data_IF_504409163830
#
_entry.id   IF_504409163830
#
_cell.length_a   1.000
_cell.length_b   1.000
_cell.length_c   1.000
_cell.angle_alpha   90.00
_cell.angle_beta   90.00
_cell.angle_gamma   90.00
#
_symmetry.space_group_name_H-M   'P 1'
#
loop_
_entity.id
_entity.type
_entity.pdbx_description
1 polymer ?
#
# COMPACT_ATOMS: atom_id res chain seq x y z
N UNK A 1 -0.23 9.42 13.31
CA UNK A 1 0.36 7.67 14.07
C UNK A 1 2.02 8.06 14.06
N UNK A 2 2.56 6.82 14.41
CA UNK A 2 4.13 6.80 14.98
C UNK A 2 4.89 5.44 14.47
N UNK A 3 5.91 5.24 14.09
CA UNK A 3 6.29 4.08 13.43
C UNK A 3 6.89 3.33 15.02
N UNK A 4 7.06 3.52 16.08
CA UNK A 4 8.17 3.22 16.90
C UNK A 4 9.66 3.03 16.43
N UNK A 5 9.86 3.98 15.37
CA UNK A 5 11.15 4.09 15.42
C UNK A 5 12.10 5.19 16.21
N UNK A 6 11.72 5.43 17.41
CA UNK A 6 12.72 6.43 18.40
C UNK A 6 13.84 6.68 18.20
N UNK A 7 14.12 8.07 17.89
CA UNK A 7 15.15 8.61 17.08
C UNK A 7 15.79 9.80 18.48
N UNK A 8 14.84 9.67 19.29
CA UNK A 8 15.02 10.48 20.49
C UNK A 8 14.54 10.11 21.85
N UNK A 9 15.94 10.09 22.67
CA UNK A 9 15.50 9.76 23.99
C UNK A 9 15.41 10.86 25.15
N UNK A 10 14.77 11.42 25.62
CA UNK A 10 14.43 12.60 26.76
C UNK A 10 14.42 12.30 27.65
N UNK A 11 14.75 13.40 28.78
CA UNK A 11 14.82 13.55 30.17
C UNK A 11 13.72 14.38 30.92
N UNK A 12 13.11 13.44 31.72
CA UNK A 12 11.58 14.01 32.25
C UNK A 12 12.78 15.42 33.45
N UNK A 13 12.16 16.01 33.35
CA UNK A 13 12.45 17.49 33.96
C UNK A 13 11.36 17.45 35.36
N UNK A 14 10.41 17.63 35.48
CA UNK A 14 9.11 17.65 36.29
C UNK A 14 7.70 16.44 36.20
N UNK A 15 7.77 16.23 37.31
CA UNK A 15 6.31 15.47 37.52
C UNK A 15 5.69 15.99 38.43
N UNK A 16 4.04 16.54 38.01
CA UNK A 16 3.31 16.47 38.70
C UNK A 16 2.02 15.75 39.05
N UNK A 17 0.78 16.09 39.44
CA UNK A 17 -0.31 15.28 39.44
C UNK A 17 -1.02 15.42 37.79
N UNK A 18 -1.02 16.28 37.21
CA UNK A 18 -1.63 16.84 35.66
C UNK A 18 -0.37 16.92 34.82
N UNK A 19 0.63 17.35 35.66
CA UNK A 19 1.70 17.57 34.51
C UNK A 19 2.69 17.05 34.40
N UNK A 20 3.51 16.40 32.82
CA UNK A 20 4.76 16.10 32.55
C UNK A 20 4.97 16.84 31.66
N UNK A 21 6.70 16.93 32.42
CA UNK A 21 8.05 18.44 31.60
C UNK A 21 8.86 17.55 31.23
N UNK A 22 9.18 17.60 29.84
CA UNK A 22 10.40 16.56 28.98
C UNK A 22 11.27 17.65 28.38
N UNK A 23 12.69 17.66 29.15
CA UNK A 23 13.97 18.05 28.36
C UNK A 23 14.29 17.35 27.17
N UNK A 24 13.55 17.94 25.99
CA UNK A 24 14.02 17.46 24.65
C UNK A 24 14.07 18.35 23.73
N UNK A 25 15.39 17.80 22.59
CA UNK A 25 15.67 18.52 21.37
C UNK A 25 14.82 18.66 20.48
N UNK A 26 13.27 17.73 21.02
CA UNK A 26 12.19 18.31 19.46
C UNK A 26 11.87 19.33 20.10
N UNK A 27 11.70 19.91 18.81
CA UNK A 27 10.30 21.23 19.10
C UNK A 27 8.89 20.41 18.69
N UNK A 28 7.97 20.55 19.28
CA UNK A 28 6.30 20.15 19.06
C UNK A 28 5.54 22.02 18.86
N UNK A 29 4.84 21.98 17.84
CA UNK A 29 4.18 23.22 18.25
C UNK A 29 2.67 22.92 19.25
N UNK A 30 2.62 23.85 19.95
CA UNK A 30 1.18 23.83 20.89
C UNK A 30 0.01 23.48 20.06
N UNK A 31 -0.93 22.40 20.32
CA UNK A 31 -1.99 21.43 20.06
C UNK A 31 -1.35 20.40 18.63
N UNK A 32 0.12 20.22 18.69
CA UNK A 32 0.54 18.98 18.03
C UNK A 32 0.96 17.58 18.73
N UNK A 33 0.71 16.50 18.24
CA UNK A 33 0.80 15.30 18.87
C UNK A 33 2.35 15.11 19.48
N UNK A 34 2.58 14.10 20.22
CA UNK A 34 3.99 13.60 20.55
C UNK A 34 3.53 12.00 21.38
N UNK A 35 4.34 11.25 20.94
CA UNK A 35 4.42 10.31 21.40
C UNK A 35 5.53 9.65 22.63
N UNK A 36 5.01 10.17 24.25
CA UNK A 36 5.93 9.41 24.84
C UNK A 36 6.09 8.32 25.61
N UNK A 37 6.97 7.33 25.69
CA UNK A 37 7.28 5.80 25.90
C UNK A 37 5.60 5.10 25.42
N UNK A 38 5.93 5.64 23.73
CA UNK A 38 4.33 4.58 23.21
C UNK A 38 2.89 5.16 23.61
N UNK A 39 2.88 6.42 24.30
CA UNK A 39 1.45 7.53 25.00
C UNK A 39 1.36 8.51 24.38
N UNK A 40 0.55 8.33 23.55
CA UNK A 40 -0.21 9.61 22.74
C UNK A 40 -0.36 10.94 23.21
N UNK A 41 0.00 11.95 23.45
CA UNK A 41 -0.16 13.17 23.88
C UNK A 41 -0.22 14.53 23.00
N UNK A 42 -0.71 15.40 23.49
CA UNK A 42 -1.08 16.88 22.95
C UNK A 42 -0.08 17.92 23.86
N UNK A 43 0.70 18.55 22.82
CA UNK A 43 2.18 19.16 23.39
C UNK A 43 1.24 20.92 23.82
N UNK A 44 1.78 21.16 24.85
CA UNK A 44 1.28 22.15 25.51
C UNK A 44 1.98 23.26 25.19
N UNK A 45 1.95 24.89 25.43
CA UNK A 45 3.10 25.87 25.14
C UNK A 45 4.22 25.26 26.41
N UNK A 46 5.46 25.49 25.88
CA UNK A 46 6.91 25.11 26.88
C UNK A 46 7.86 26.26 26.40
N UNK A 47 8.89 25.89 27.06
CA UNK A 47 10.16 26.91 26.87
C UNK A 47 10.81 26.09 25.67
N UNK A 48 11.57 26.53 24.92
CA UNK A 48 12.55 26.17 24.28
C UNK A 48 13.46 25.22 24.48
N UNK A 49 13.27 23.64 23.92
CA UNK A 49 14.20 22.77 24.60
C UNK A 49 13.29 21.90 25.47
N UNK A 50 12.05 22.33 25.90
CA UNK A 50 10.85 21.61 26.52
C UNK A 50 10.05 21.39 25.85
N UNK A 51 9.07 19.57 26.20
CA UNK A 51 7.65 19.55 26.30
C UNK A 51 6.99 19.21 27.31
N UNK A 52 5.89 19.96 27.36
CA UNK A 52 4.94 19.93 28.45
C UNK A 52 3.41 19.40 27.69
N UNK A 53 3.25 18.27 28.59
CA UNK A 53 2.22 17.17 28.32
C UNK A 53 1.28 17.17 29.20
N UNK A 54 -0.44 17.50 29.53
CA UNK A 54 -1.42 16.74 30.61
C UNK A 54 -1.38 15.47 30.55
N UNK A 55 -1.18 14.63 32.22
CA UNK A 55 -1.30 13.30 32.32
C UNK A 55 -2.62 13.27 32.91
N UNK A 56 -3.13 12.54 32.33
CA UNK A 56 -4.75 12.07 32.74
C UNK A 56 -4.37 10.85 34.19
N UNK A 57 -5.54 10.94 34.94
CA UNK A 57 -5.34 9.99 36.19
C UNK A 57 -5.69 8.75 35.49
N UNK A 58 -6.58 8.50 34.29
CA UNK A 58 -6.59 7.50 33.26
C UNK A 58 -5.28 6.43 33.01
N UNK A 59 -4.92 7.93 32.16
CA UNK A 59 -3.22 7.65 31.28
C UNK A 59 -2.38 7.27 32.46
N UNK A 60 -2.17 7.72 33.75
CA UNK A 60 -1.20 7.95 34.47
C UNK A 60 -1.47 6.02 34.83
N UNK A 61 -2.77 5.62 35.15
CA UNK A 61 -3.18 4.48 35.98
C UNK A 61 -3.33 3.24 34.75
N UNK A 62 -3.14 3.69 33.31
CA UNK A 62 -3.18 2.20 32.10
C UNK A 62 -2.04 1.91 31.47
N UNK A 63 -1.15 3.06 32.35
CA UNK A 63 0.79 3.23 31.73
C UNK A 63 1.67 3.06 32.64
N UNK A 64 3.15 3.02 32.09
CA UNK A 64 3.98 3.26 33.06
C UNK A 64 4.07 4.95 33.93
N UNK A 65 3.48 5.50 33.23
CA UNK A 65 3.58 7.02 33.91
C UNK A 65 3.63 7.05 35.51
N UNK A 66 2.83 6.11 36.15
CA UNK A 66 2.41 5.99 37.67
C UNK A 66 4.13 6.32 38.05
N UNK A 67 5.09 5.67 37.38
CA UNK A 67 6.45 5.75 37.98
C UNK A 67 7.47 6.01 37.57
N UNK A 68 6.79 7.02 36.86
CA UNK A 68 8.00 8.29 36.19
C UNK A 68 8.18 9.25 36.88
N UNK A 69 9.81 9.68 37.39
CA UNK A 69 10.03 10.74 38.63
C UNK A 69 11.05 11.92 37.83
N UNK A 70 10.90 13.00 38.23
CA UNK A 70 12.36 13.63 37.53
C UNK A 70 13.66 13.13 37.09
N UNK A 71 14.25 13.28 36.16
CA UNK A 71 15.50 12.40 35.83
C UNK A 71 15.51 10.70 35.19
N UNK A 72 13.81 10.78 34.81
CA UNK A 72 13.79 9.17 33.88
C UNK A 72 14.13 9.68 32.42
N UNK A 73 14.72 8.78 32.17
CA UNK A 73 14.91 8.35 30.55
C UNK A 73 13.33 7.92 29.83
N UNK A 74 13.24 8.84 28.85
CA UNK A 74 11.88 8.65 28.14
C UNK A 74 12.08 8.30 26.59
N UNK A 75 11.19 7.71 25.92
CA UNK A 75 11.01 7.64 24.52
C UNK A 75 10.51 8.90 24.17
N UNK A 76 10.86 9.72 22.88
CA UNK A 76 9.97 10.99 22.37
C UNK A 76 9.73 10.84 21.12
N UNK A 77 8.76 10.29 20.40
CA UNK A 77 8.82 10.38 18.46
C UNK A 77 7.58 11.56 18.40
N UNK A 78 7.87 12.25 17.11
CA UNK A 78 6.88 12.98 16.40
C UNK A 78 6.14 11.85 15.72
N UNK A 79 4.95 12.83 15.03
CA UNK A 79 3.90 11.78 14.34
C UNK A 79 4.76 12.14 13.26
N UNK A 80 4.52 10.53 12.42
CA UNK A 80 4.92 10.55 10.84
C UNK A 80 4.38 11.60 9.85
N UNK A 81 5.16 12.50 9.53
CA UNK A 81 4.09 13.66 8.34
C UNK A 81 4.11 12.72 6.97
N UNK A 82 2.91 13.44 5.83
CA UNK A 82 2.49 12.60 4.36
C UNK A 82 4.13 12.52 3.83
N UNK A 83 3.94 11.75 3.38
CA UNK A 83 5.90 11.45 2.34
C UNK A 83 6.69 10.92 3.36
N UNK A 84 6.88 10.68 4.72
CA UNK A 84 7.98 10.23 5.46
C UNK A 84 7.90 8.73 5.18
N UNK A 85 8.95 7.93 5.29
CA UNK A 85 9.49 6.24 5.20
C UNK A 85 8.80 6.00 6.65
N UNK A 86 7.87 4.69 6.25
CA UNK A 86 7.62 4.04 7.30
C UNK A 86 8.56 2.89 7.54
N UNK A 87 9.94 3.11 8.24
CA UNK A 87 10.63 1.86 8.49
C UNK A 87 10.31 1.30 10.07
N UNK A 88 9.10 1.42 10.33
CA UNK A 88 8.52 0.66 11.58
C UNK A 88 7.29 -0.49 10.95
N UNK A 89 6.04 -0.38 12.15
CA UNK A 89 4.86 -0.50 12.30
C UNK A 89 4.36 0.36 12.69
N UNK A 90 3.06 0.26 12.48
CA UNK A 90 1.90 1.14 12.55
C UNK A 90 1.27 2.03 14.09
N UNK A 91 2.05 2.80 14.55
CA UNK A 91 1.68 2.68 15.92
C UNK A 91 0.45 3.83 16.40
N UNK A 92 -0.42 3.90 17.04
CA UNK A 92 -1.33 5.20 17.63
C UNK A 92 -0.87 5.62 18.58
N UNK A 93 -0.14 5.19 19.60
CA UNK A 93 0.14 5.49 21.14
C UNK A 93 -0.71 5.47 22.04
N UNK A 94 -2.02 4.40 21.49
CA UNK A 94 -2.57 3.89 22.48
C UNK A 94 -2.14 2.67 23.09
N UNK A 95 -1.77 2.65 24.41
CA UNK A 95 -1.43 1.87 25.56
C UNK A 95 -2.52 0.62 25.63
N UNK A 96 -2.37 -0.68 25.51
CA UNK A 96 -3.35 -1.44 25.17
C UNK A 96 -2.93 -2.02 26.57
N UNK A 97 -1.92 -2.37 27.21
CA UNK A 97 -2.04 -2.66 28.40
C UNK A 97 -0.43 -2.36 28.56
N UNK A 98 0.01 -2.98 30.32
CA UNK A 98 1.70 -2.76 30.66
C UNK A 98 1.90 -3.95 31.12
N UNK A 99 3.25 -4.67 30.57
CA UNK A 99 3.41 -5.91 30.38
C UNK A 99 4.67 -6.43 31.56
N UNK A 100 5.01 -6.52 32.42
CA UNK A 100 5.94 -7.17 33.28
C UNK A 100 7.18 -7.86 32.62
N UNK A 101 8.31 -7.19 32.50
CA UNK A 101 9.87 -8.39 32.45
C UNK A 101 10.00 -9.21 33.17
N UNK A 102 9.90 -10.54 32.62
CA UNK A 102 10.25 -11.52 33.93
C UNK A 102 11.84 -11.94 33.56
N UNK A 103 12.27 -11.68 32.27
CA UNK A 103 13.72 -12.30 32.14
C UNK A 103 14.16 -11.63 31.78
N UNK A 104 15.59 -11.41 31.57
CA UNK A 104 16.50 -11.00 30.63
C UNK A 104 17.56 -11.92 30.15
N UNK A 105 17.97 -11.58 29.09
CA UNK A 105 19.14 -12.74 28.69
C UNK A 105 19.87 -12.54 27.72
N UNK A 106 21.21 -12.27 27.82
CA UNK A 106 22.44 -11.86 27.04
C UNK A 106 22.71 -13.05 25.86
N UNK A 107 22.40 -12.68 24.51
CA UNK A 107 22.80 -13.61 23.18
C UNK A 107 23.88 -12.79 22.49
N UNK A 108 24.53 -13.96 21.53
CA UNK A 108 25.40 -13.72 20.85
C UNK A 108 25.24 -12.37 19.93
N UNK A 109 23.78 -12.21 19.59
CA UNK A 109 23.21 -11.01 18.61
C UNK A 109 22.53 -10.24 19.26
N UNK A 110 22.55 -9.88 20.43
CA UNK A 110 21.46 -9.01 20.95
C UNK A 110 21.26 -9.43 22.56
N UNK A 111 19.95 -8.83 22.61
CA UNK A 111 20.02 -9.62 24.38
C UNK A 111 17.92 -9.49 23.99
N UNK A 112 17.87 -10.43 24.34
CA UNK A 112 16.04 -11.11 24.55
C UNK A 112 15.52 -10.85 25.97
N UNK A 113 14.61 -10.51 25.69
CA UNK A 113 13.46 -9.91 27.08
C UNK A 113 12.46 -11.07 27.23
N UNK A 114 11.82 -11.51 27.95
CA UNK A 114 10.61 -12.34 28.01
C UNK A 114 9.54 -11.23 28.87
N UNK A 115 8.44 -10.92 28.41
CA UNK A 115 7.50 -10.21 29.14
C UNK A 115 6.44 -10.57 29.21
N UNK A 116 5.47 -11.12 30.32
CA UNK A 116 4.11 -10.99 30.50
C UNK A 116 3.30 -9.48 30.17
N UNK A 117 2.69 -9.99 29.43
CA UNK A 117 1.85 -9.19 28.67
C UNK A 117 0.36 -9.52 29.67
N UNK A 118 -0.72 -8.70 30.08
CA UNK A 118 -2.09 -9.00 30.64
C UNK A 118 -3.12 -10.09 29.24
N UNK A 119 -3.61 -11.11 29.66
CA UNK A 119 -3.94 -11.98 28.55
C UNK A 119 -4.41 -11.97 27.63
N UNK A 120 -5.61 -10.48 27.64
CA UNK A 120 -6.21 -9.80 26.41
C UNK A 120 -5.25 -9.84 25.28
N UNK A 121 -4.03 -9.12 26.05
CA UNK A 121 -2.94 -8.76 24.45
C UNK A 121 -2.18 -9.72 24.53
N UNK A 122 -1.65 -10.98 25.07
CA UNK A 122 -1.09 -12.26 24.80
C UNK A 122 -1.84 -13.14 23.62
N UNK A 123 -3.35 -12.99 23.98
CA UNK A 123 -4.21 -13.46 23.00
C UNK A 123 -4.23 -12.61 21.53
N UNK A 124 -3.30 -11.66 21.08
CA UNK A 124 -3.23 -10.65 19.83
C UNK A 124 -1.77 -10.94 19.57
N UNK A 125 -0.78 -11.11 20.28
CA UNK A 125 -0.05 -11.33 19.70
C UNK A 125 0.63 -12.65 18.69
N UNK A 126 1.17 -12.16 17.81
CA UNK A 126 2.21 -13.66 16.77
C UNK A 126 3.23 -13.41 16.64
N UNK A 127 3.47 -14.95 16.95
CA UNK A 127 5.33 -14.69 16.12
C UNK A 127 5.50 -14.23 15.15
N UNK A 128 6.85 -13.55 14.94
CA UNK A 128 7.43 -12.95 13.93
C UNK A 128 6.18 -11.43 13.78
N UNK A 129 5.58 -11.08 14.07
CA UNK A 129 4.81 -9.67 14.31
C UNK A 129 5.85 -8.54 14.67
N UNK A 130 4.97 -7.63 14.31
CA UNK A 130 5.66 -6.53 15.36
C UNK A 130 5.00 -6.03 16.91
N UNK A 131 5.75 -5.50 17.58
CA UNK A 131 4.97 -4.93 19.13
C UNK A 131 5.96 -3.42 19.26
N UNK A 132 5.12 -2.72 19.36
CA UNK A 132 5.28 -1.41 20.61
C UNK A 132 5.37 -1.45 22.16
N UNK A 133 7.05 -1.47 22.49
CA UNK A 133 7.39 -1.90 23.69
C UNK A 133 8.01 -0.12 24.04
N UNK A 134 6.99 0.38 25.01
CA UNK A 134 7.68 1.93 25.31
C UNK A 134 8.00 2.93 24.02
N UNK A 135 6.64 2.66 23.11
CA UNK A 135 7.01 3.33 21.73
C UNK A 135 7.64 2.77 20.63
N UNK A 136 8.84 1.97 21.00
CA UNK A 136 9.40 1.01 20.38
C UNK A 136 9.22 0.07 19.34
N UNK A 137 9.17 0.24 17.61
CA UNK A 137 8.80 -1.12 17.50
C UNK A 137 9.43 -1.98 17.45
N UNK A 138 9.08 -3.13 18.08
CA UNK A 138 10.29 -4.35 18.10
C UNK A 138 9.70 -6.01 17.36
N UNK A 139 10.04 -6.81 17.08
CA UNK A 139 9.81 -7.84 16.24
C UNK A 139 9.74 -9.32 17.28
N UNK A 140 8.39 -9.73 17.65
CA UNK A 140 8.15 -10.81 18.23
C UNK A 140 9.05 -12.20 18.14
N UNK A 141 9.46 -12.71 18.83
CA UNK A 141 10.83 -13.62 18.57
C UNK A 141 9.94 -14.85 18.42
N UNK A 142 8.90 -14.87 19.88
CA UNK A 142 8.14 -16.28 20.19
C UNK A 142 7.33 -15.95 21.34
N UNK A 143 5.90 -16.56 20.77
CA UNK A 143 4.89 -16.46 21.82
C UNK A 143 4.36 -17.53 22.79
N UNK A 144 4.78 -17.71 24.13
CA UNK A 144 4.39 -18.84 24.83
C UNK A 144 3.17 -18.57 25.50
N UNK A 145 2.79 -19.16 26.27
CA UNK A 145 1.13 -19.60 26.88
C UNK A 145 0.83 -18.47 28.24
N UNK A 146 2.19 -17.91 28.96
CA UNK A 146 1.71 -16.42 29.78
C UNK A 146 2.61 -15.41 29.19
N UNK A 147 3.34 -15.52 28.41
CA UNK A 147 4.43 -14.56 28.11
C UNK A 147 5.28 -15.00 26.63
N UNK A 148 5.45 -13.17 26.17
CA UNK A 148 6.08 -13.26 24.32
C UNK A 148 7.69 -13.34 24.78
N UNK A 149 8.56 -13.22 23.79
CA UNK A 149 9.85 -12.43 23.59
C UNK A 149 9.95 -11.91 22.39
N UNK A 150 11.37 -10.86 23.33
CA UNK A 150 11.90 -9.97 21.64
C UNK A 150 13.42 -10.21 22.12
N UNK A 151 14.05 -9.86 20.78
CA UNK A 151 15.45 -9.91 20.77
C UNK A 151 15.39 -8.34 20.27
N UNK A 152 16.52 -7.41 21.45
CA UNK A 152 16.85 -6.50 21.34
C UNK A 152 17.91 -6.28 20.50
N UNK A 153 18.48 -6.02 19.15
CA UNK A 153 19.66 -6.04 18.28
C UNK A 153 20.56 -4.77 18.83
N UNK A 154 21.88 -4.69 18.50
CA UNK A 154 22.83 -3.86 18.68
C UNK A 154 22.88 -2.60 18.63
N UNK A 155 21.90 -2.10 17.16
CA UNK A 155 21.33 -0.62 17.29
C UNK A 155 20.09 -0.31 17.94
N UNK A 156 19.18 -1.05 18.56
CA UNK A 156 18.02 -1.23 19.24
C UNK A 156 18.24 -0.65 20.96
N UNK A 157 19.40 -1.47 21.05
CA UNK A 157 20.26 -1.16 22.31
C UNK A 157 21.19 -0.04 22.86
N UNK A 158 21.70 0.51 21.77
CA UNK A 158 22.34 1.57 21.45
C UNK A 158 21.41 2.90 21.63
N UNK A 159 20.43 3.40 21.08
CA UNK A 159 19.34 4.01 20.65
C UNK A 159 18.06 4.25 21.70
N UNK A 160 17.74 3.14 22.60
CA UNK A 160 16.45 3.11 23.16
C UNK A 160 16.80 2.91 24.47
N UNK A 161 16.15 3.22 25.40
CA UNK A 161 16.36 2.63 26.50
C UNK A 161 15.99 1.38 27.26
N UNK A 162 15.27 0.68 25.87
CA UNK A 162 14.92 -0.65 26.63
C UNK A 162 16.26 -1.79 26.54
N UNK A 163 17.24 -1.29 26.26
CA UNK A 163 18.56 -1.80 26.59
C UNK A 163 19.41 -1.98 28.62
N UNK A 164 18.11 -0.65 29.22
CA UNK A 164 18.73 -0.69 30.49
C UNK A 164 17.35 -1.46 31.66
N UNK A 165 16.34 -2.42 30.50
CA UNK A 165 15.49 -2.93 31.21
C UNK A 165 15.70 -4.14 31.93
N UNK A 166 15.74 -4.17 32.85
CA UNK A 166 15.92 -5.92 34.11
C UNK A 166 14.85 -6.34 34.55
N UNK A 167 14.71 -7.63 35.13
CA UNK A 167 13.58 -8.01 35.71
C UNK A 167 13.31 -7.16 36.50
N UNK A 168 11.41 -7.51 36.52
CA UNK A 168 10.42 -6.75 37.37
C UNK A 168 9.70 -5.35 36.72
N UNK A 169 11.02 -4.67 36.07
CA UNK A 169 10.60 -3.64 35.01
C UNK A 169 9.10 -3.69 34.12
N UNK A 170 8.34 -3.01 34.25
CA UNK A 170 7.08 -2.57 33.23
C UNK A 170 7.39 -1.68 32.41
N UNK A 171 6.96 -2.31 31.17
CA UNK A 171 6.87 -1.44 30.06
C UNK A 171 4.95 -1.53 29.17
N UNK A 172 5.07 -0.28 28.15
CA UNK A 172 4.06 0.27 28.20
C UNK A 172 4.00 -0.76 26.25
N UNK A 173 2.63 -1.80 26.34
CA UNK A 173 2.55 -2.33 25.13
C UNK A 173 1.38 -2.08 24.19
N UNK A 174 1.65 -1.96 23.12
CA UNK A 174 0.91 -1.91 21.93
C UNK A 174 1.04 -3.14 20.97
N UNK A 175 -0.38 -3.73 19.99
CA UNK A 175 -0.11 -4.43 19.62
C UNK A 175 0.10 -3.78 17.98
N UNK A 176 0.06 -4.49 16.96
CA UNK A 176 0.28 -4.10 15.78
C UNK A 176 -1.15 -3.58 14.97
N UNK A 177 -1.12 -2.96 14.84
CA UNK A 177 -2.49 -2.41 14.33
C UNK A 177 -3.06 -2.96 12.60
N UNK A 178 -1.96 -3.43 11.60
CA UNK A 178 -2.98 -4.12 11.36
C UNK A 178 -3.28 -5.99 11.27
N UNK A 179 -2.29 -6.26 12.34
CA UNK A 179 -2.53 -7.73 13.11
C UNK A 179 -3.73 -6.90 14.07
N UNK A 180 -3.67 -6.21 14.66
CA UNK A 180 -5.24 -6.20 15.69
C UNK A 180 -6.72 -6.03 14.62
N UNK A 181 -6.52 -5.05 13.67
CA UNK A 181 -7.91 -5.84 12.45
C UNK A 181 -8.00 -6.40 12.08
N UNK A 182 -7.22 -7.39 11.65
CA UNK A 182 -7.00 -9.27 11.11
C UNK A 182 -7.92 -9.99 11.94
N UNK A 183 -7.47 -9.48 13.08
CA UNK A 183 -7.80 -10.69 14.45
C UNK A 183 -9.23 -10.27 15.00
N UNK A 184 -9.87 -8.53 14.88
CA UNK A 184 -11.18 -8.24 15.06
C UNK A 184 -12.18 -8.48 13.99
N UNK A 185 -11.77 -9.57 13.14
CA UNK A 185 -12.97 -9.82 12.24
C UNK A 185 -12.77 -9.05 11.04
N UNK A 186 -12.70 -7.62 10.74
CA UNK A 186 -12.33 -7.37 10.01
C UNK A 186 -10.85 -8.11 8.35
N UNK A 187 -10.94 -9.33 8.71
CA UNK A 187 -10.09 -10.04 7.33
C UNK A 187 -10.57 -9.43 6.13
N UNK A 188 -11.43 -9.50 5.49
CA UNK A 188 -11.86 -9.53 4.14
C UNK A 188 -11.64 -7.96 3.82
N UNK A 189 -12.42 -6.82 5.17
CA UNK A 189 -12.55 -5.75 4.81
C UNK A 189 -11.17 -5.01 4.95
N UNK A 190 -10.41 -5.68 5.96
CA UNK A 190 -8.17 -5.31 5.91
C UNK A 190 -8.34 -5.74 4.61
N UNK A 191 -8.46 -6.85 3.83
CA UNK A 191 -7.72 -7.26 2.74
C UNK A 191 -8.60 -6.24 1.63
N UNK A 192 -9.41 -5.85 1.86
CA UNK A 192 -10.13 -4.89 0.94
C UNK A 192 -9.14 -3.13 1.17
N UNK A 193 -8.82 -2.93 2.13
CA UNK A 193 -8.43 -1.92 2.69
C UNK A 193 -6.80 -1.59 2.49
N UNK A 194 -5.99 -2.59 2.49
CA UNK A 194 -4.98 -3.02 2.38
C UNK A 194 -4.93 -3.20 0.54
N UNK A 195 -5.79 -3.85 -0.04
CA UNK A 195 -5.82 -3.24 -1.37
C UNK A 195 -6.43 -2.30 -2.36
N UNK A 196 -6.51 -0.97 -1.42
CA UNK A 196 -6.81 0.11 -1.31
C UNK A 196 -5.59 0.58 -0.72
N UNK A 197 -4.62 0.62 -0.20
CA UNK A 197 -3.63 1.27 0.47
C UNK A 197 -2.41 1.43 -0.78
N UNK A 198 -2.08 2.44 -1.01
CA UNK A 198 -1.45 2.55 -2.07
C UNK A 198 0.57 2.13 -1.99
N UNK A 199 0.38 1.27 -2.04
CA UNK A 199 1.48 0.22 -2.14
C UNK A 199 1.73 0.13 -3.87
N UNK A 200 2.59 0.67 -4.02
CA UNK A 200 3.09 0.79 -5.24
C UNK A 200 4.66 0.23 -5.84
N UNK A 201 4.92 -0.24 -6.99
CA UNK A 201 5.53 -1.57 -7.53
C UNK A 201 5.53 -2.94 -7.71
N UNK A 202 6.58 -3.42 -7.75
CA UNK A 202 6.48 -4.79 -8.11
C UNK A 202 5.65 -5.37 -7.13
N UNK A 203 4.76 -6.78 -7.42
CA UNK A 203 3.96 -7.70 -6.64
C UNK A 203 4.40 -9.16 -7.48
N UNK A 204 4.54 -10.02 -6.89
CA UNK A 204 4.84 -11.16 -7.38
C UNK A 204 3.61 -12.15 -6.36
N UNK A 205 3.80 -13.39 -7.31
CA UNK A 205 2.83 -14.57 -7.11
C UNK A 205 1.42 -14.35 -6.70
N UNK A 206 0.55 -15.11 -6.03
CA UNK A 206 -0.63 -15.08 -5.47
C UNK A 206 -1.68 -13.72 -5.41
N UNK A 207 -0.97 -13.51 -4.10
CA UNK A 207 -0.83 -12.42 -3.57
C UNK A 207 -0.70 -10.73 -4.40
N UNK A 208 0.12 -10.84 -5.13
CA UNK A 208 0.22 -9.78 -6.36
C UNK A 208 -0.83 -9.70 -7.15
N UNK A 209 -1.19 -11.28 -7.42
CA UNK A 209 -2.10 -11.21 -8.58
C UNK A 209 -3.43 -10.78 -8.02
N UNK A 210 -3.70 -11.16 -7.17
CA UNK A 210 -5.26 -11.19 -6.46
C UNK A 210 -5.34 -9.21 -6.24
N UNK A 211 -4.28 -8.96 -5.33
CA UNK A 211 -4.12 -7.27 -5.11
C UNK A 211 -4.55 -6.58 -7.27
N UNK A 212 -3.75 -6.78 -7.88
CA UNK A 212 -3.90 -5.92 -9.19
C UNK A 212 -5.88 -6.36 -9.92
N UNK A 213 -5.99 -7.60 -9.52
CA UNK A 213 -7.54 -7.82 -9.69
C UNK A 213 -8.01 -7.22 -9.03
N UNK A 214 -8.21 -6.82 -7.74
CA UNK A 214 -9.18 -6.33 -6.60
C UNK A 214 -8.89 -4.15 -7.33
N UNK A 215 -7.56 -3.73 -7.67
CA UNK A 215 -7.12 -2.40 -7.95
C UNK A 215 -8.49 -2.33 -9.58
N UNK A 216 -8.25 -3.30 -10.61
CA UNK A 216 -8.83 -2.99 -11.95
C UNK A 216 -10.08 -3.12 -11.32
N UNK A 217 -10.49 -4.20 -10.68
CA UNK A 217 -12.32 -4.34 -10.41
C UNK A 217 -12.66 -2.61 -9.51
N UNK A 218 -11.62 -2.16 -8.74
CA UNK A 218 -12.04 -1.01 -8.34
C UNK A 218 -12.53 0.17 -9.30
N UNK A 219 -11.67 0.38 -10.36
CA UNK A 219 -11.21 1.13 -11.52
C UNK A 219 -9.89 1.94 -11.45
N UNK A 220 -9.29 0.72 -10.56
CA UNK A 220 -8.13 1.90 -10.84
C UNK A 220 -6.41 1.10 -11.47
N UNK A 221 -6.00 1.81 -12.10
CA UNK A 221 -4.65 0.91 -13.38
C UNK A 221 -3.96 0.08 -12.54
N UNK A 222 -3.20 -0.26 -12.91
CA UNK A 222 -2.42 -1.56 -12.84
C UNK A 222 -1.29 -1.28 -13.69
N UNK A 223 0.23 -1.94 -13.85
CA UNK A 223 1.33 -1.90 -14.62
C UNK A 223 1.19 -3.50 -14.96
N UNK A 224 1.31 -4.01 -16.07
CA UNK A 224 1.35 -5.42 -16.59
C UNK A 224 2.50 -5.82 -17.30
N UNK A 225 4.17 -5.95 -16.93
CA UNK A 225 5.77 -6.34 -17.51
C UNK A 225 5.70 -7.60 -17.85
N UNK A 226 5.98 -7.25 -19.10
CA UNK A 226 6.12 -8.62 -19.83
C UNK A 226 7.73 -8.85 -20.14
N UNK A 227 8.41 -9.27 -19.56
CA UNK A 227 9.63 -9.73 -19.36
C UNK A 227 10.47 -10.47 -21.18
N UNK A 228 9.47 -11.10 -21.64
CA UNK A 228 9.97 -11.94 -22.68
C UNK A 228 9.64 -11.29 -24.23
N UNK A 229 8.73 -11.30 -24.61
CA UNK A 229 8.33 -11.07 -25.91
C UNK A 229 8.81 -9.64 -26.37
N UNK A 230 8.28 -8.26 -25.42
CA UNK A 230 8.15 -7.73 -26.03
C UNK A 230 9.36 -6.62 -24.88
N UNK A 231 9.51 -7.02 -23.65
CA UNK A 231 10.45 -6.35 -22.97
C UNK A 231 10.02 -4.71 -22.55
N UNK A 232 8.92 -4.76 -22.28
CA UNK A 232 7.79 -3.72 -22.08
C UNK A 232 6.87 -3.86 -21.11
N UNK A 233 6.35 -2.81 -20.49
CA UNK A 233 5.63 -3.13 -19.70
C UNK A 233 4.35 -1.78 -20.06
N UNK A 234 3.00 -2.05 -20.21
CA UNK A 234 1.78 -1.49 -20.10
C UNK A 234 0.42 -1.01 -18.46
N UNK A 235 0.42 0.01 -19.21
CA UNK A 235 -1.15 0.54 -18.18
C UNK A 235 -2.05 -0.02 -18.47
N UNK A 236 -2.62 -0.81 -17.74
CA UNK A 236 -4.08 -1.41 -17.79
C UNK A 236 -5.21 -0.93 -16.69
N UNK A 237 -6.42 -0.53 -17.46
CA UNK A 237 -7.51 -0.52 -16.62
C UNK A 237 -8.69 -1.35 -17.38
N UNK A 238 -9.77 -1.23 -16.69
CA UNK A 238 -11.15 -2.30 -17.39
C UNK A 238 -11.78 -1.01 -18.06
N UNK A 239 -12.31 -1.22 -19.11
CA UNK A 239 -12.91 -0.47 -20.14
C UNK A 239 -13.93 0.25 -19.27
N UNK A 240 -14.99 -0.78 -18.95
CA UNK A 240 -16.53 -0.38 -18.00
C UNK A 240 -16.24 0.49 -17.26
N UNK A 241 -15.11 1.03 -16.30
CA UNK A 241 -15.09 1.65 -15.39
C UNK A 241 -13.95 2.83 -15.95
N UNK A 242 -13.67 3.19 -17.19
CA UNK A 242 -12.27 4.00 -17.40
C UNK A 242 -12.87 5.73 -17.71
N UNK A 243 -12.07 6.25 -16.90
CA UNK A 243 -12.59 7.68 -16.70
C UNK A 243 -11.92 8.72 -17.46
N UNK A 244 -12.50 10.12 -17.99
CA UNK A 244 -11.42 11.13 -18.62
C UNK A 244 -10.11 11.32 -18.07
N UNK A 245 -10.12 11.01 -16.46
CA UNK A 245 -9.09 11.84 -15.84
C UNK A 245 -7.83 10.40 -16.45
N UNK A 246 -8.19 8.67 -16.36
CA UNK A 246 -7.13 7.91 -16.50
C UNK A 246 -7.17 7.91 -18.34
N UNK A 247 -7.90 8.61 -18.99
CA UNK A 247 -7.08 8.38 -20.55
C UNK A 247 -6.42 10.08 -20.49
N UNK A 248 -6.45 10.96 -19.73
CA UNK A 248 -5.46 12.08 -19.39
C UNK A 248 -4.19 11.74 -18.86
N UNK A 249 -4.37 10.61 -17.86
CA UNK A 249 -2.89 10.28 -17.12
C UNK A 249 -2.47 9.09 -18.49
N UNK A 250 -3.12 8.51 -19.25
CA UNK A 250 -2.22 7.60 -20.66
C UNK A 250 -1.82 8.54 -21.16
N UNK A 251 -2.19 9.50 -21.52
CA UNK A 251 -1.61 10.46 -22.97
C UNK A 251 -0.81 11.54 -22.08
N UNK A 252 -0.58 11.74 -20.54
CA UNK A 252 0.64 12.62 -20.62
C UNK A 252 1.64 12.24 -19.64
N UNK A 253 1.39 10.56 -19.13
CA UNK A 253 2.45 10.19 -17.98
C UNK A 253 2.40 8.57 -18.51
N UNK A 254 1.88 7.88 -19.27
CA UNK A 254 2.59 6.67 -19.90
C UNK A 254 2.85 6.60 -21.65
N UNK A 255 2.11 7.61 -22.16
CA UNK A 255 2.48 8.28 -23.02
C UNK A 255 3.10 7.45 -24.62
N UNK A 256 2.81 6.44 -24.25
CA UNK A 256 2.54 5.37 -25.52
C UNK A 256 1.13 5.10 -25.99
N UNK A 257 0.95 4.06 -27.07
CA UNK A 257 -0.02 4.16 -27.93
C UNK A 257 -1.40 3.33 -27.26
N UNK A 258 -2.33 4.29 -26.75
CA UNK A 258 -3.30 3.46 -26.32
C UNK A 258 -4.59 2.78 -27.05
N UNK A 259 -4.58 1.09 -26.93
CA UNK A 259 -5.24 0.53 -27.36
C UNK A 259 -6.40 -0.38 -25.97
N UNK A 260 -7.35 -0.60 -26.87
CA UNK A 260 -8.17 -1.47 -26.34
C UNK A 260 -8.93 -2.90 -26.28
N UNK A 261 -7.54 -3.56 -26.01
CA UNK A 261 -8.03 -4.83 -25.74
C UNK A 261 -9.60 -5.62 -25.16
N UNK A 262 -9.95 -6.17 -26.50
CA UNK A 262 -11.15 -6.54 -26.02
C UNK A 262 -11.15 -8.46 -26.55
N UNK A 263 -12.53 -8.98 -26.00
CA UNK A 263 -12.90 -9.96 -26.29
C UNK A 263 -13.12 -10.41 -27.44
N UNK A 264 -12.81 -11.38 -28.61
CA UNK A 264 -13.25 -11.13 -30.15
C UNK A 264 -15.05 -11.35 -30.04
N UNK A 265 -15.33 -12.06 -29.39
CA UNK A 265 -16.88 -12.04 -29.69
C UNK A 265 -17.42 -10.81 -29.21
N UNK A 266 -17.03 -9.68 -28.42
CA UNK A 266 -17.06 -8.41 -28.60
C UNK A 266 -17.14 -7.83 -29.66
N UNK A 267 -16.23 -7.64 -30.49
CA UNK A 267 -15.89 -7.04 -31.54
C UNK A 267 -16.67 -7.58 -32.83
N UNK A 268 -16.93 -8.60 -32.60
CA UNK A 268 -17.82 -9.39 -33.78
C UNK A 268 -18.91 -8.90 -33.90
N UNK A 269 -19.54 -9.13 -32.25
CA UNK A 269 -20.95 -8.69 -32.11
C UNK A 269 -21.39 -7.19 -32.22
N UNK A 270 -20.04 -6.07 -32.47
CA UNK A 270 -20.35 -5.13 -32.51
C UNK A 270 -19.98 -4.55 -34.17
N UNK A 271 -19.34 -5.32 -34.80
CA UNK A 271 -19.39 -5.40 -36.28
C UNK A 271 -18.23 -4.61 -36.93
N UNK A 272 -17.38 -4.78 -35.43
CA UNK A 272 -15.78 -3.87 -35.87
C UNK A 272 -14.99 -4.79 -36.81
N UNK A 273 -14.99 -4.41 -38.12
CA UNK A 273 -14.17 -5.53 -38.39
C UNK A 273 -12.38 -5.58 -38.16
N UNK A 274 -11.66 -6.86 -38.89
CA UNK A 274 -10.48 -6.38 -38.20
C UNK A 274 -9.00 -5.31 -39.65
N UNK A 275 -8.03 -4.78 -39.16
CA UNK A 275 -8.26 -3.70 -39.93
C UNK A 275 -7.20 -4.49 -41.02
N UNK A 276 -7.31 -4.04 -42.70
CA UNK A 276 -6.76 -4.47 -43.66
C UNK A 276 -5.37 -4.72 -43.07
N UNK A 277 -4.37 -5.90 -43.74
CA UNK A 277 -2.93 -6.06 -43.41
C UNK A 277 -2.44 -7.30 -42.90
N UNK A 278 -1.35 -8.00 -42.83
CA UNK A 278 -0.48 -8.84 -42.64
C UNK A 278 -0.42 -8.72 -40.67
N UNK A 279 -1.12 -7.81 -40.27
CA UNK A 279 -0.40 -7.06 -38.75
C UNK A 279 1.14 -6.54 -38.58
N UNK A 280 1.19 -7.06 -37.67
CA UNK A 280 2.39 -6.25 -37.00
C UNK A 280 3.34 -7.75 -36.87
N UNK A 281 4.66 -7.36 -36.17
CA UNK A 281 5.73 -8.48 -35.91
C UNK A 281 5.37 -9.07 -34.55
N UNK A 282 4.63 -8.73 -33.91
CA UNK A 282 4.25 -9.36 -32.62
C UNK A 282 2.54 -9.87 -33.01
N UNK A 283 1.98 -10.21 -33.84
CA UNK A 283 0.92 -10.46 -34.71
C UNK A 283 -0.28 -10.10 -33.61
N UNK A 284 -0.17 -8.55 -33.46
CA UNK A 284 -1.11 -8.03 -32.80
C UNK A 284 -2.10 -7.68 -33.93
N UNK A 285 -3.62 -8.02 -33.08
CA UNK A 285 -5.12 -8.44 -33.81
C UNK A 285 -5.62 -6.99 -33.97
N UNK A 286 -4.86 -5.78 -34.05
CA UNK A 286 -5.81 -4.82 -34.66
C UNK A 286 -7.29 -4.80 -35.30
N UNK A 287 -7.75 -4.02 -34.80
CA UNK A 287 -9.36 -3.91 -35.21
C UNK A 287 -9.62 -2.30 -36.45
N UNK A 288 -10.96 -2.09 -36.73
CA UNK A 288 -10.69 -0.31 -37.30
C UNK A 288 -11.36 0.40 -36.15
N UNK A 289 -10.35 1.42 -35.92
CA UNK A 289 -10.56 2.62 -35.06
C UNK A 289 -12.13 2.89 -34.84
N UNK A 290 -12.88 3.06 -33.63
CA UNK A 290 -14.13 3.54 -33.80
C UNK A 290 -14.23 5.30 -32.78
N UNK A 291 -15.20 5.81 -32.86
CA UNK A 291 -15.71 6.75 -32.15
C UNK A 291 -17.06 6.54 -31.67
N UNK A 292 -17.83 6.84 -30.45
CA UNK A 292 -18.93 6.72 -30.15
C UNK A 292 -20.03 7.96 -31.24
N UNK A 293 -20.72 7.68 -31.67
CA UNK A 293 -21.66 8.29 -32.71
C UNK A 293 -22.24 9.58 -32.13
N UNK A 294 -22.72 9.25 -30.99
CA UNK A 294 -23.71 9.98 -30.10
C UNK A 294 -22.73 11.43 -29.57
N UNK A 295 -21.66 11.13 -29.90
CA UNK A 295 -20.42 12.34 -29.28
C UNK A 295 -20.62 13.85 -30.26
N UNK A 296 -21.00 14.82 -29.82
CA UNK A 296 -20.93 15.96 -30.95
C UNK A 296 -19.56 16.10 -31.01
N UNK A 297 -18.31 15.89 -30.11
CA UNK A 297 -17.18 16.35 -30.53
C UNK A 297 -16.46 15.85 -31.75
N UNK A 298 -14.88 15.67 -31.44
CA UNK A 298 -13.92 15.02 -32.83
C UNK A 298 -13.87 14.00 -32.50
N UNK A 299 -14.11 13.26 -31.48
CA UNK A 299 -13.59 11.97 -30.96
C UNK A 299 -12.21 11.90 -29.99
N UNK A 300 -11.61 12.80 -30.42
CA UNK A 300 -10.04 12.58 -29.60
C UNK A 300 -9.77 13.02 -28.47
N UNK A 301 -11.13 13.74 -27.35
CA UNK A 301 -10.92 14.64 -26.15
C UNK A 301 -10.47 13.10 -25.43
N UNK A 302 -9.91 13.38 -24.28
CA UNK A 302 -9.88 12.46 -23.29
C UNK A 302 -11.46 12.18 -22.81
N UNK A 303 -12.36 13.03 -22.48
CA UNK A 303 -13.94 12.63 -22.18
C UNK A 303 -14.60 11.53 -22.88
N UNK A 304 -14.41 12.01 -24.68
CA UNK A 304 -14.94 11.50 -25.52
C UNK A 304 -14.06 9.84 -25.64
N UNK A 305 -12.91 9.80 -25.85
CA UNK A 305 -12.62 8.57 -25.84
C UNK A 305 -13.07 7.82 -24.68
N UNK A 306 -12.70 7.93 -23.88
CA UNK A 306 -13.40 7.42 -22.52
C UNK A 306 -14.62 7.08 -22.55
N UNK A 307 -15.99 7.65 -23.43
CA UNK A 307 -17.10 7.90 -23.33
C UNK A 307 -17.19 6.75 -24.49
N UNK A 308 -16.60 6.47 -25.37
CA UNK A 308 -16.38 5.51 -26.20
C UNK A 308 -15.74 4.34 -26.23
N UNK A 309 -14.75 3.97 -25.13
CA UNK A 309 -14.37 2.88 -24.28
C UNK A 309 -15.32 2.14 -23.70
N UNK A 310 -16.02 2.91 -23.11
CA UNK A 310 -17.16 2.61 -21.72
C UNK A 310 -18.32 2.24 -22.59
N UNK A 311 -18.91 2.85 -23.60
CA UNK A 311 -19.51 1.82 -24.78
C UNK A 311 -19.20 0.68 -25.21
N UNK A 312 -18.31 0.50 -25.51
CA UNK A 312 -17.53 -0.88 -26.21
C UNK A 312 -17.51 -1.74 -24.96
N UNK A 313 -17.17 -1.27 -23.85
CA UNK A 313 -17.79 -2.47 -22.69
C UNK A 313 -18.79 -2.81 -22.56
N UNK A 314 -20.19 -2.06 -22.83
CA UNK A 314 -21.42 -2.21 -22.43
C UNK A 314 -22.07 -3.09 -23.27
N UNK A 315 -23.00 -4.19 -22.44
CA UNK A 315 -23.44 -5.64 -22.81
C UNK A 315 -24.67 -5.13 -24.23
N UNK A 316 -25.43 -4.25 -23.86
CA UNK A 316 -26.26 -3.65 -24.63
C UNK A 316 -25.30 -2.55 -25.85
N UNK A 317 -24.36 -2.69 -26.29
CA UNK A 317 -23.63 -2.05 -27.24
C UNK A 317 -24.28 -2.18 -28.74
N UNK A 318 -24.26 -1.52 -29.68
CA UNK A 318 -25.24 -2.16 -30.85
C UNK A 318 -23.98 -1.38 -32.07
N UNK A 319 -23.90 -2.07 -33.32
CA UNK A 319 -22.87 -1.65 -34.42
C UNK A 319 -23.08 -0.51 -34.56
N UNK A 320 -24.91 -0.03 -34.49
CA UNK A 320 -24.71 1.37 -34.87
C UNK A 320 -24.26 2.65 -33.47
N UNK A 321 -24.06 2.15 -32.37
CA UNK A 321 -23.38 3.17 -31.81
C UNK A 321 -22.10 3.72 -32.02
N UNK A 322 -21.13 3.31 -33.00
CA UNK A 322 -19.95 3.68 -33.31
C UNK A 322 -19.54 4.06 -34.77
N UNK A 323 -19.19 4.88 -34.96
CA UNK A 323 -18.40 5.78 -36.77
C UNK A 323 -17.14 5.12 -36.56
N UNK A 324 -17.17 4.80 -37.78
CA UNK A 324 -15.49 4.04 -38.25
C UNK A 324 -15.27 4.50 -39.81
N UNK A 325 -14.03 5.19 -39.36
CA UNK A 325 -13.16 5.23 -38.57
C UNK A 325 -12.96 6.17 -37.10
N UNK A 326 -12.40 6.20 -36.26
CA UNK A 326 -12.14 6.81 -35.09
C UNK A 326 -10.94 6.88 -34.29
N UNK A 327 -11.10 7.74 -33.03
CA UNK A 327 -9.72 7.70 -32.68
C UNK A 327 -9.75 6.59 -31.22
N UNK A 328 -10.30 5.85 -31.01
CA UNK A 328 -10.32 4.87 -30.21
C UNK A 328 -9.58 3.07 -30.93
N UNK A 329 -8.51 2.60 -30.38
CA UNK A 329 -8.03 1.35 -31.24
C UNK A 329 -8.21 0.09 -30.80
N UNK A 330 -8.94 -0.71 -31.23
CA UNK A 330 -9.42 -1.92 -30.73
C UNK A 330 -8.71 -3.26 -31.27
N UNK A 331 -7.92 -3.96 -30.17
CA UNK A 331 -7.22 -5.18 -30.44
C UNK A 331 -8.29 -6.22 -30.14
N UNK A 332 -7.88 -7.49 -30.73
CA UNK A 332 -9.12 -8.87 -30.36
C UNK A 332 -8.01 -9.66 -29.23
N UNK A 333 -8.57 -9.95 -28.01
CA UNK A 333 -7.48 -11.09 -27.60
C UNK A 333 -7.74 -12.62 -28.24
N UNK A 334 -7.16 -13.26 -28.79
CA UNK A 334 -7.12 -15.15 -28.44
C UNK A 334 -8.36 -15.54 -27.20
N UNK A 335 -8.74 -16.36 -28.49
CA UNK A 335 -10.00 -16.54 -26.87
C UNK A 335 -9.21 -17.48 -25.88
N UNK A 336 -8.43 -18.42 -26.11
CA UNK A 336 -7.60 -19.26 -24.69
C UNK A 336 -7.11 -18.14 -24.04
N UNK A 337 -6.88 -16.84 -24.19
CA UNK A 337 -6.39 -15.79 -23.30
C UNK A 337 -4.46 -16.35 -23.34
N UNK A 338 -4.17 -15.94 -22.16
CA UNK A 338 -2.50 -16.19 -21.71
C UNK A 338 -2.55 -17.86 -21.77
N UNK A 339 -3.36 -18.62 -21.94
CA UNK A 339 -2.83 -19.94 -22.38
C UNK A 339 -2.47 -20.30 -23.66
N UNK A 340 -2.99 -19.43 -24.56
CA UNK A 340 -3.39 -19.14 -26.25
C UNK A 340 -2.11 -18.22 -26.38
N UNK A 341 -1.72 -17.43 -25.73
CA UNK A 341 -1.09 -15.90 -26.18
C UNK A 341 -0.41 -14.86 -25.13
N UNK A 342 0.77 -15.20 -24.86
CA UNK A 342 1.20 -14.47 -23.73
C UNK A 342 1.61 -13.11 -23.88
N UNK A 343 0.57 -12.26 -24.23
CA UNK A 343 0.77 -11.03 -24.35
C UNK A 343 0.12 -9.57 -23.87
N UNK A 344 -0.09 -8.51 -23.69
CA UNK A 344 -0.61 -7.65 -22.96
C UNK A 344 -2.35 -7.55 -23.45
N UNK A 345 -2.41 -7.81 -24.62
CA UNK A 345 -3.84 -7.99 -25.32
C UNK A 345 -4.40 -8.87 -24.28
N UNK A 346 -4.02 -10.25 -24.55
CA UNK A 346 -4.27 -11.13 -23.87
C UNK A 346 -4.88 -11.38 -22.00
N UNK A 347 -3.36 -10.61 -21.55
CA UNK A 347 -3.31 -10.06 -20.40
C UNK A 347 -4.66 -9.46 -19.92
N UNK A 348 -4.51 -8.17 -20.30
CA UNK A 348 -5.76 -7.13 -20.15
C UNK A 348 -6.86 -7.38 -19.87
N UNK A 349 -7.38 -8.37 -20.99
CA UNK A 349 -8.46 -9.20 -21.13
C UNK A 349 -8.85 -10.51 -20.13
N UNK A 350 -8.04 -10.77 -19.40
CA UNK A 350 -7.74 -11.67 -18.54
C UNK A 350 -8.06 -10.98 -17.02
N UNK A 351 -7.24 -9.81 -17.15
CA UNK A 351 -7.15 -9.15 -15.92
C UNK A 351 -8.72 -8.57 -15.66
N UNK A 352 -9.74 -8.35 -16.70
CA UNK A 352 -10.89 -7.75 -16.55
C UNK A 352 -11.83 -8.89 -16.24
N UNK A 353 -11.71 -10.07 -17.17
CA UNK A 353 -13.00 -11.12 -16.54
C UNK A 353 -12.46 -10.84 -15.15
N UNK A 354 -10.87 -11.05 -14.34
CA UNK A 354 -10.80 -11.91 -13.43
C UNK A 354 -11.11 -11.05 -12.45
N UNK A 355 -11.72 -9.45 -12.71
CA UNK A 355 -11.89 -8.06 -12.10
C UNK A 355 -13.28 -8.35 -11.70
N UNK A 356 -14.23 -9.61 -12.41
CA UNK A 356 -15.50 -9.37 -12.57
C UNK A 356 -16.05 -7.98 -13.85
N UNK A 357 -15.37 -7.98 -14.72
CA UNK A 357 -15.59 -6.71 -15.68
C UNK A 357 -15.78 -7.16 -17.05
N UNK A 358 -16.60 -6.15 -17.72
CA UNK A 358 -16.37 -6.61 -19.08
C UNK A 358 -14.94 -7.02 -19.13
N UNK A 359 -15.23 -8.09 -20.42
CA UNK A 359 -14.17 -8.14 -21.39
C UNK A 359 -13.37 -7.54 -22.15
N UNK A 360 -13.49 -6.51 -21.98
CA UNK A 360 -13.11 -5.03 -22.77
C UNK A 360 -11.92 -4.24 -21.40
N UNK A 361 -10.78 -3.79 -21.82
CA UNK A 361 -9.68 -3.32 -21.33
C UNK A 361 -9.54 -1.99 -22.01
N UNK A 362 -8.46 -1.14 -21.49
CA UNK A 362 -7.50 -0.57 -22.01
C UNK A 362 -5.72 -0.78 -21.72
N UNK A 363 -5.27 -0.52 -22.57
CA UNK A 363 -3.77 -0.74 -22.33
C UNK A 363 -3.00 0.40 -22.82
N UNK A 364 -1.64 0.21 -22.78
CA UNK A 364 -1.00 1.55 -22.96
C UNK A 364 0.42 1.47 -22.54
N UNK A 365 1.36 1.62 -23.41
CA UNK A 365 2.72 1.11 -22.88
C UNK A 365 3.86 2.32 -22.44
N UNK A 366 4.16 1.87 -21.28
CA UNK A 366 5.05 3.36 -20.79
C UNK A 366 6.27 3.80 -21.51
N UNK A 367 6.00 5.11 -21.80
CA UNK A 367 7.49 5.44 -22.82
C UNK A 367 8.29 6.60 -21.98
N UNK A 368 9.16 6.53 -21.91
CA UNK A 368 9.65 7.60 -21.00
C UNK A 368 9.82 8.91 -21.21
N UNK A 369 10.31 9.95 -20.96
CA UNK A 369 10.44 11.43 -21.50
C UNK A 369 11.22 11.74 -22.84
N UNK A 370 11.74 10.84 -23.27
CA UNK A 370 12.72 11.25 -24.25
C UNK A 370 12.25 10.18 -25.62
N UNK A 371 11.18 9.78 -25.52
CA UNK A 371 10.58 8.88 -26.48
C UNK A 371 10.80 7.64 -26.76
N UNK A 372 11.67 7.09 -25.61
CA UNK A 372 12.47 5.47 -25.48
C UNK A 372 11.37 4.87 -24.88
N UNK A 373 11.20 3.37 -25.28
CA UNK A 373 10.30 2.48 -24.04
C UNK A 373 10.72 2.44 -22.92
N UNK A 374 10.10 2.20 -21.88
CA UNK A 374 10.90 2.42 -20.57
C UNK A 374 11.26 0.65 -20.26
N UNK A 375 12.40 0.74 -19.44
CA UNK A 375 13.07 -0.46 -19.10
C UNK A 375 12.33 -1.06 -17.93
N UNK A 376 12.72 -2.36 -16.97
CA UNK A 376 12.15 -2.40 -15.79
C UNK A 376 12.84 -1.49 -14.79
N UNK A 377 13.77 -0.96 -15.10
CA UNK A 377 14.37 -0.14 -13.59
C UNK A 377 13.26 1.07 -13.59
N UNK A 378 13.08 1.46 -14.95
CA UNK A 378 12.23 2.69 -15.49
C UNK A 378 10.90 2.18 -14.86
N UNK A 379 10.01 1.19 -15.11
CA UNK A 379 8.67 0.82 -14.74
C UNK A 379 8.70 0.62 -13.54
N UNK A 380 10.06 -0.01 -12.81
CA UNK A 380 9.42 0.15 -10.99
C UNK A 380 9.32 1.83 -10.54
N UNK A 381 10.10 2.30 -11.22
CA UNK A 381 10.11 3.84 -11.06
C UNK A 381 8.83 4.25 -11.04
N UNK A 382 8.18 3.92 -12.31
CA UNK A 382 6.75 4.36 -12.95
C UNK A 382 5.73 4.09 -12.14
N UNK A 383 5.98 2.79 -11.76
CA UNK A 383 4.83 2.12 -10.99
C UNK A 383 4.78 2.88 -9.53
N UNK A 384 6.27 3.07 -9.11
CA UNK A 384 6.18 3.63 -7.59
C UNK A 384 5.71 5.46 -7.65
N UNK A 385 5.97 5.72 -8.45
CA UNK A 385 5.84 7.45 -8.42
C UNK A 385 4.32 7.65 -8.62
N UNK A 386 3.29 6.40 -9.72
CA UNK A 386 2.22 7.05 -10.26
C UNK A 386 1.34 5.87 -8.90
N UNK A 387 1.83 5.30 -8.04
CA UNK A 387 1.06 4.78 -7.00
C UNK A 387 0.50 3.12 -7.58
N UNK A 388 0.73 2.51 -8.49
CA UNK A 388 0.37 1.81 -9.52
C UNK A 388 1.29 0.26 -8.91
N UNK A 389 0.30 -0.69 -8.27
CA UNK A 389 1.06 -2.26 -8.47
C UNK A 389 1.27 -2.60 -10.22
N UNK A 390 2.62 -3.29 -9.93
CA UNK A 390 2.87 -4.05 -10.81
C UNK A 390 3.09 -5.33 -10.99
N UNK A 391 3.04 -6.51 -11.82
CA UNK A 391 2.66 -7.77 -11.89
C UNK A 391 3.32 -7.94 -13.12
N UNK A 392 4.11 -9.42 -13.42
CA UNK A 392 4.56 -9.95 -14.25
C UNK A 392 3.48 -10.62 -15.05
N UNK A 393 3.55 -10.46 -16.10
CA UNK A 393 2.93 -11.62 -16.80
C UNK A 393 2.38 -13.13 -16.48
N UNK A 394 3.84 -13.82 -15.85
CA UNK A 394 3.79 -14.73 -15.62
C UNK A 394 3.15 -15.53 -14.43
N UNK A 395 3.19 -14.02 -13.68
CA UNK A 395 2.50 -14.75 -12.46
C UNK A 395 1.20 -14.37 -12.42
N UNK A 396 0.20 -13.73 -13.73
CA UNK A 396 -0.93 -13.72 -13.97
C UNK A 396 -1.25 -15.37 -14.37
N UNK A 397 -0.59 -15.41 -15.82
CA UNK A 397 -0.34 -16.98 -15.98
C UNK A 397 -1.01 -18.23 -15.59
N UNK A 398 -0.13 -18.18 -14.20
CA UNK A 398 0.36 -19.02 -13.36
C UNK A 398 -1.17 -19.00 -12.46
N UNK A 399 -1.61 -18.07 -12.68
CA UNK A 399 -2.98 -17.85 -11.64
C UNK A 399 -4.21 -17.72 -12.16
N UNK A 400 -4.14 -18.00 -13.35
CA UNK A 400 -5.43 -18.57 -14.17
C UNK A 400 -5.37 -19.96 -14.05
#
# INVERSE_FOLDING_TARGET
MFTGRIEHTATVAEVTDDVLRIKSGLTVAPGGAVCVDGVRFTAEPAAPGELRVTVTAETRRRTTLDRITSGTTVHVELPVAVGDRIDGHLIQGHVEGVGKVLRVDDEPAGRRLWIRPPDRLLARLVAKSSVGIDGVSIIVAEVLKDRFSVVLVPNTLQKTKLGTLVEGDRVNLESDLLVRMAREGHGPELLRAVSQLPWAGQLSGEVGVEKVVAQVAAGGGVVVWDPTAESEGDVVFAGERFRPEAMTFLLTQVCGHTTIPSAADVLERLEIPPMPGEGDRQGTAMHVSVDLASSSGTGVAAAERAATIRRLASADALPADFLRPGHVFPLAARPGLLAERQGHTEATVALCVAAGMAPVGVCCEVMRPDGVMAGPADLEQFALRWELPMIDIHDLERWL
#
